data_IF_354077725369
#
_entry.id   IF_354077725369
#
_cell.length_a   1.000
_cell.length_b   1.000
_cell.length_c   1.000
_cell.angle_alpha   90.00
_cell.angle_beta   90.00
_cell.angle_gamma   90.00
#
_symmetry.space_group_name_H-M   'P 1'
#
loop_
_entity.id
_entity.type
_entity.pdbx_description
1 polymer ?
#
# COMPACT_ATOMS: atom_id res chain seq x y z
N UNK A 1 13.62 18.28 3.92
CA UNK A 1 12.71 18.69 5.65
C UNK A 1 11.28 18.62 5.24
N UNK A 2 10.70 18.99 4.16
CA UNK A 2 9.27 18.73 4.23
C UNK A 2 8.93 17.73 4.23
N UNK A 3 8.85 16.86 3.38
CA UNK A 3 8.62 15.46 2.88
C UNK A 3 8.72 14.50 4.32
N UNK A 4 9.57 14.75 5.11
CA UNK A 4 10.26 14.15 6.37
C UNK A 4 8.64 14.65 7.60
N UNK A 5 8.27 15.87 6.88
CA UNK A 5 7.18 16.34 8.05
C UNK A 5 5.81 15.73 7.91
N UNK A 6 5.31 15.53 6.56
CA UNK A 6 4.29 15.20 5.25
C UNK A 6 4.29 13.55 6.20
N UNK A 7 5.46 12.91 6.17
CA UNK A 7 5.35 11.60 6.23
C UNK A 7 5.15 11.06 8.03
N UNK A 8 5.84 11.78 8.80
CA UNK A 8 5.32 11.76 10.54
C UNK A 8 3.71 11.90 10.59
N UNK A 9 3.41 13.24 10.04
CA UNK A 9 1.93 13.40 9.80
C UNK A 9 1.01 12.37 9.67
N UNK A 10 1.36 11.61 8.88
CA UNK A 10 0.52 10.56 7.91
C UNK A 10 0.75 9.36 8.72
N UNK A 11 1.63 9.48 9.25
CA UNK A 11 2.50 7.72 10.63
C UNK A 11 1.25 8.27 11.73
N UNK A 12 1.18 9.91 12.00
CA UNK A 12 0.21 9.67 13.92
C UNK A 12 -1.02 9.39 13.17
N UNK A 13 -1.43 9.98 12.11
CA UNK A 13 -3.05 10.24 11.83
C UNK A 13 -3.50 8.49 11.12
N UNK A 14 -2.79 7.87 10.58
CA UNK A 14 -3.49 6.87 9.63
C UNK A 14 -2.94 5.62 10.30
N UNK A 15 -1.59 5.98 11.23
CA UNK A 15 -1.17 4.32 11.65
C UNK A 15 0.53 4.32 10.99
N UNK A 16 1.66 4.26 11.82
CA UNK A 16 2.75 3.33 10.81
C UNK A 16 2.90 2.77 9.77
N UNK A 17 2.02 1.54 10.40
CA UNK A 17 2.04 0.20 9.52
C UNK A 17 1.20 0.63 8.02
N UNK A 18 0.12 1.25 8.37
CA UNK A 18 -0.43 1.72 6.77
C UNK A 18 0.40 2.65 6.11
N UNK A 19 1.34 3.52 6.62
CA UNK A 19 2.00 4.54 5.94
C UNK A 19 3.06 3.44 5.57
N UNK A 20 3.77 2.77 5.98
CA UNK A 20 4.85 1.35 5.78
C UNK A 20 4.33 0.34 4.69
N UNK A 21 3.26 0.13 4.55
CA UNK A 21 2.48 -0.13 3.95
C UNK A 21 2.40 0.40 2.16
N UNK A 22 1.94 1.74 2.61
CA UNK A 22 1.38 2.23 0.94
C UNK A 22 3.08 2.71 0.64
N UNK A 23 4.14 3.01 1.05
CA UNK A 23 5.63 3.37 0.71
C UNK A 23 5.94 1.63 0.19
N UNK A 24 5.44 0.61 0.78
CA UNK A 24 6.20 -0.67 0.21
C UNK A 24 5.91 -0.78 -1.45
N UNK A 25 4.01 -0.82 -1.29
CA UNK A 25 3.59 -0.83 -2.50
C UNK A 25 4.18 0.24 -3.56
N UNK A 26 4.19 1.48 -3.22
CA UNK A 26 5.20 2.44 -4.54
C UNK A 26 6.39 2.29 -4.72
N UNK A 27 6.99 1.55 -3.78
CA UNK A 27 8.61 1.21 -3.82
C UNK A 27 8.56 0.27 -4.97
N UNK A 28 7.69 -0.91 -4.82
CA UNK A 28 7.60 -2.06 -5.73
C UNK A 28 6.41 -2.12 -7.01
N UNK A 29 5.74 -0.56 -7.23
CA UNK A 29 5.38 -0.60 -8.60
C UNK A 29 5.84 -0.50 -9.44
N UNK A 30 5.76 -0.57 -10.62
CA UNK A 30 6.24 -0.48 -12.21
C UNK A 30 5.90 1.27 -12.47
N UNK A 31 6.36 1.58 -13.71
CA UNK A 31 6.27 3.01 -14.21
C UNK A 31 4.98 2.74 -14.66
N UNK A 32 3.46 1.54 -14.76
CA UNK A 32 2.46 1.78 -14.61
C UNK A 32 1.17 1.55 -13.40
N UNK A 33 1.75 1.70 -12.17
CA UNK A 33 1.36 1.65 -11.46
C UNK A 33 1.04 0.16 -11.11
N UNK A 34 1.60 -0.86 -11.59
CA UNK A 34 1.09 -2.78 -11.18
C UNK A 34 2.38 -3.09 -10.29
N UNK A 35 1.46 -3.71 -9.49
CA UNK A 35 2.48 -4.45 -8.15
C UNK A 35 2.65 -5.74 -8.90
N UNK A 36 3.92 -6.68 -8.93
CA UNK A 36 3.23 -7.95 -9.09
C UNK A 36 3.85 -9.50 -7.97
N UNK A 37 3.13 -9.14 -6.87
CA UNK A 37 3.66 -10.04 -5.40
C UNK A 37 1.97 -10.05 -4.79
N UNK A 38 2.00 -11.32 -4.48
CA UNK A 38 0.74 -11.79 -3.87
C UNK A 38 0.68 -11.24 -2.48
N UNK A 39 -0.94 -11.35 -1.78
CA UNK A 39 -0.70 -10.69 -0.53
C UNK A 39 0.31 -11.91 0.60
N UNK A 40 0.38 -12.51 0.09
CA UNK A 40 1.09 -13.83 1.10
C UNK A 40 2.75 -13.07 1.01
N UNK A 41 3.19 -12.56 -0.22
CA UNK A 41 4.33 -12.03 -0.21
C UNK A 41 4.89 -11.02 0.48
N UNK A 42 3.82 -9.91 0.30
CA UNK A 42 3.45 -8.38 1.02
C UNK A 42 3.66 -8.41 2.30
N UNK A 43 2.84 -9.83 2.75
CA UNK A 43 2.87 -9.86 4.31
C UNK A 43 4.56 -10.10 4.75
N UNK A 44 4.97 -10.70 3.97
CA UNK A 44 6.50 -11.46 4.45
C UNK A 44 7.44 -9.87 3.99
N UNK A 45 7.37 -9.47 3.01
CA UNK A 45 8.37 -8.67 2.54
C UNK A 45 8.27 -7.21 3.46
N UNK A 46 7.12 -6.86 4.03
CA UNK A 46 6.48 -5.55 4.41
C UNK A 46 6.33 -5.75 6.15
N UNK A 47 6.78 -6.90 6.59
CA UNK A 47 6.63 -7.20 7.83
C UNK A 47 4.72 -6.90 8.36
N UNK A 48 4.19 -7.32 7.82
CA UNK A 48 2.74 -7.40 8.49
C UNK A 48 1.67 -8.20 8.31
N UNK A 49 1.02 -8.83 9.37
CA UNK A 49 -0.01 -9.72 9.18
C UNK A 49 -1.06 -9.63 8.30
N UNK A 50 -1.17 -11.10 7.83
CA UNK A 50 -2.21 -11.13 6.99
C UNK A 50 -3.89 -9.77 7.05
N UNK A 51 -4.18 -10.10 8.42
CA UNK A 51 -5.64 -8.81 8.78
C UNK A 51 -5.01 -7.23 8.72
N UNK A 52 -3.39 -7.03 9.15
CA UNK A 52 -3.12 -5.59 8.52
C UNK A 52 -3.51 -5.43 7.50
N UNK A 53 -3.09 -6.23 7.10
CA UNK A 53 -2.80 -5.96 5.17
C UNK A 53 -4.14 -5.91 4.43
N UNK A 54 -4.44 -7.15 5.01
CA UNK A 54 -6.19 -7.26 4.39
C UNK A 54 -7.13 -6.20 4.62
N UNK A 55 -6.99 -5.39 5.86
CA UNK A 55 -7.53 -4.27 6.13
C UNK A 55 -7.02 -2.84 5.57
N UNK A 56 -5.97 -3.53 5.32
CA UNK A 56 -5.20 -2.00 4.91
C UNK A 56 -5.72 -1.80 3.17
N UNK A 57 -5.70 -3.12 2.29
CA UNK A 57 -6.11 -3.33 0.87
C UNK A 57 -7.63 -2.62 0.68
N UNK A 58 -8.68 -3.21 1.97
CA UNK A 58 -9.82 -2.76 1.85
C UNK A 58 -9.80 -1.57 1.97
N UNK A 59 -9.01 -0.81 2.51
CA UNK A 59 -9.42 1.21 2.62
C UNK A 59 -8.78 1.39 1.25
N UNK A 60 -7.81 0.89 0.86
CA UNK A 60 -7.31 1.68 -0.55
C UNK A 60 -8.20 0.81 -1.50
N UNK A 61 -8.49 -0.21 -1.56
CA UNK A 61 -9.67 -0.50 -3.00
C UNK A 61 -10.80 0.28 -2.75
N UNK A 62 -11.84 0.88 -1.47
CA UNK A 62 -12.76 1.66 -1.02
C UNK A 62 -12.20 2.98 -1.78
N UNK A 63 -11.31 3.36 -1.32
CA UNK A 63 -11.21 4.51 -1.94
C UNK A 63 -10.70 4.56 -3.26
N UNK A 64 -10.72 3.45 -4.24
CA UNK A 64 -10.19 3.37 -5.63
C UNK A 64 -8.82 3.65 -6.20
N UNK A 65 -7.94 3.71 -4.59
CA UNK A 65 -6.41 3.99 -4.80
C UNK A 65 -6.16 2.70 -5.45
N UNK A 66 -6.41 1.45 -5.06
CA UNK A 66 -5.79 0.14 -5.48
C UNK A 66 -7.19 -0.66 -5.84
N UNK A 67 -6.73 -1.20 -7.23
CA UNK A 67 -7.44 -2.17 -7.56
C UNK A 67 -6.70 -3.40 -8.14
N UNK A 68 -7.15 -4.62 -7.52
CA UNK A 68 -7.06 -6.21 -7.95
C UNK A 68 -7.14 -6.48 -9.55
N UNK A 69 -6.20 -6.60 -10.06
CA UNK A 69 -6.85 -6.94 -11.25
C UNK A 69 -6.43 -8.57 -11.27
N UNK A 70 -5.61 -9.27 -11.24
CA UNK A 70 -5.57 -11.05 -10.46
C UNK A 70 -4.76 -11.35 -9.47
N UNK A 71 -4.77 -12.51 -8.90
CA UNK A 71 -4.22 -12.82 -7.94
C UNK A 71 -2.87 -12.63 -7.77
N UNK A 72 -2.14 -11.91 -6.50
CA UNK A 72 -0.48 -11.38 -7.20
C UNK A 72 0.03 -10.41 -8.15
N UNK A 73 -1.82 -9.42 -8.55
CA UNK A 73 -1.29 -8.72 -9.57
C UNK A 73 -2.25 -7.29 -8.97
N UNK A 74 -2.05 -6.21 -8.79
CA UNK A 74 -2.65 -5.10 -8.00
C UNK A 74 -2.34 -3.99 -9.43
N UNK A 75 -3.13 -2.69 -9.15
CA UNK A 75 -3.08 -1.73 -9.96
C UNK A 75 -2.95 -0.64 -8.91
N UNK A 76 -2.16 0.26 -8.79
CA UNK A 76 -2.15 1.75 -8.11
C UNK A 76 -2.48 2.81 -8.89
N UNK A 77 -3.77 3.43 -8.22
CA UNK A 77 -3.56 4.14 -9.94
C UNK A 77 -4.69 5.72 -8.66
N UNK A 78 -3.99 6.78 -8.64
CA UNK A 78 -4.80 7.68 -7.80
C UNK A 78 -6.50 8.64 -8.71
N UNK A 79 -7.54 8.16 -8.15
CA UNK A 79 -8.78 8.66 -8.34
C UNK A 79 -8.35 10.56 -8.90
N UNK A 80 -8.89 10.37 -10.01
CA UNK A 80 -9.03 11.94 -10.70
C UNK A 80 -9.85 12.61 -9.87
#
# INVERSE_FOLDING_TARGET
MFLLLVDKICKEILGQKFVSVIEFLLKNADKGGFITLTQDEICKLADVSKPTLSKIFKTLETKKILKKIKNGVYKLSIPK
#
